data_IF_313268140899
#
_entry.id   IF_313268140899
#
_cell.length_a   1.000
_cell.length_b   1.000
_cell.length_c   1.000
_cell.angle_alpha   90.00
_cell.angle_beta   90.00
_cell.angle_gamma   90.00
#
_symmetry.space_group_name_H-M   'P 1'
#
loop_
_entity.id
_entity.type
_entity.pdbx_description
1 polymer ?
#
# COMPACT_ATOMS: atom_id res chain seq x y z
N UNK A 1 8.91 13.56 -5.37
CA UNK A 1 8.32 12.59 -4.43
C UNK A 1 10.19 11.63 -4.08
N UNK A 2 10.24 11.57 -2.38
CA UNK A 2 11.69 10.93 -2.07
C UNK A 2 10.88 9.67 -1.49
N UNK A 3 11.90 8.85 -1.13
CA UNK A 3 12.00 7.35 -1.00
C UNK A 3 11.17 7.42 0.45
N UNK A 4 11.21 8.41 1.14
CA UNK A 4 10.64 8.59 2.12
C UNK A 4 9.09 8.07 2.27
N UNK A 5 8.46 9.23 1.29
CA UNK A 5 7.26 9.13 0.93
C UNK A 5 6.38 7.92 0.53
N UNK A 6 7.14 7.01 -0.07
CA UNK A 6 6.49 5.98 -0.76
C UNK A 6 7.09 4.86 0.42
N UNK A 7 7.73 4.96 1.10
CA UNK A 7 7.83 4.20 2.51
C UNK A 7 6.67 4.20 3.41
N UNK A 8 6.40 5.49 3.73
CA UNK A 8 5.64 5.72 4.74
C UNK A 8 4.27 5.70 4.16
N UNK A 9 3.97 5.84 2.93
CA UNK A 9 2.30 5.21 2.33
C UNK A 9 2.67 3.49 2.43
N UNK A 10 3.49 2.47 1.98
CA UNK A 10 3.64 1.34 2.56
C UNK A 10 3.21 0.84 4.19
N UNK A 11 3.98 1.57 4.64
CA UNK A 11 3.71 1.79 5.93
C UNK A 11 2.20 2.27 6.60
N UNK A 12 1.89 3.38 6.32
CA UNK A 12 0.07 3.69 6.56
C UNK A 12 -0.92 2.46 5.77
N UNK A 13 -0.33 2.08 4.88
CA UNK A 13 -1.58 1.42 3.94
C UNK A 13 -1.36 -0.09 5.16
N UNK A 14 -0.32 -0.87 5.26
CA UNK A 14 -0.14 -2.17 5.99
C UNK A 14 -0.75 -2.04 7.05
N UNK A 15 -0.53 -0.80 7.71
CA UNK A 15 -1.43 -0.82 9.05
C UNK A 15 -2.85 -0.23 9.18
N UNK A 16 -2.55 0.31 7.70
CA UNK A 16 -4.25 0.13 8.09
C UNK A 16 -5.18 -1.33 7.65
N UNK A 17 -4.89 -2.25 6.79
CA UNK A 17 -5.08 -3.17 7.01
C UNK A 17 -4.29 -4.21 7.98
N UNK A 18 -3.94 -4.00 9.31
CA UNK A 18 -3.88 -4.60 10.08
C UNK A 18 -4.88 -4.02 11.22
N UNK A 19 -5.51 -3.63 10.90
CA UNK A 19 -6.54 -2.21 11.72
C UNK A 19 -7.93 -3.49 12.01
N UNK A 20 -8.35 -4.24 13.13
CA UNK A 20 -9.59 -5.10 12.96
C UNK A 20 -11.10 -4.56 12.31
N UNK A 21 -10.83 -3.45 12.88
CA UNK A 21 -11.78 -2.15 12.85
C UNK A 21 -11.74 -2.02 10.84
N UNK A 22 -10.49 -2.07 10.32
CA UNK A 22 -10.37 -2.25 9.18
C UNK A 22 -10.73 -3.39 8.14
N UNK A 23 -10.22 -4.03 8.40
CA UNK A 23 -10.17 -5.65 8.39
C UNK A 23 -11.43 -5.69 7.85
N UNK A 24 -12.50 -5.90 8.92
CA UNK A 24 -13.98 -6.40 8.39
C UNK A 24 -14.63 -5.51 7.08
N UNK A 25 -14.00 -4.60 6.44
CA UNK A 25 -14.28 -4.57 5.32
C UNK A 25 -13.63 -5.09 4.07
N UNK A 26 -12.81 -6.15 4.38
CA UNK A 26 -12.30 -6.60 3.39
C UNK A 26 -11.82 -8.14 3.17
N UNK A 27 -12.16 -9.28 2.54
CA UNK A 27 -12.22 -10.26 2.83
C UNK A 27 -11.21 -10.76 2.90
N UNK A 28 -11.15 -11.87 4.05
CA UNK A 28 -9.55 -12.35 4.37
C UNK A 28 -8.59 -12.52 3.41
N UNK A 29 -9.25 -13.06 1.94
CA UNK A 29 -8.15 -13.67 1.23
C UNK A 29 -7.10 -12.16 0.54
N UNK A 30 -8.44 -11.37 -0.31
CA UNK A 30 -7.56 -10.21 -0.93
C UNK A 30 -6.63 -9.37 0.50
N UNK A 31 -7.49 -9.48 1.98
CA UNK A 31 -6.38 -8.93 2.68
C UNK A 31 -4.63 -9.26 2.65
N UNK A 32 -4.79 -10.85 2.72
CA UNK A 32 -3.89 -11.35 2.77
C UNK A 32 -2.96 -11.12 1.62
N UNK A 33 -3.70 -10.99 0.28
CA UNK A 33 -2.92 -10.87 -1.11
C UNK A 33 -2.51 -9.32 -1.05
N UNK A 34 -2.97 -8.35 -0.17
CA UNK A 34 -2.70 -6.44 -0.30
C UNK A 34 -1.31 -6.90 0.54
N UNK A 35 -1.51 -7.42 1.36
CA UNK A 35 0.01 -7.65 2.60
C UNK A 35 1.04 -7.99 1.78
N UNK A 36 0.81 -9.22 0.95
CA UNK A 36 1.95 -9.82 0.48
C UNK A 36 2.45 -8.64 -0.65
N UNK A 37 1.61 -8.24 -0.98
CA UNK A 37 2.10 -6.71 -2.30
C UNK A 37 3.12 -6.02 -1.54
N UNK A 38 1.80 -5.24 -0.86
CA UNK A 38 3.25 -4.35 0.04
C UNK A 38 4.67 -5.07 0.82
N UNK A 39 4.77 -6.54 1.43
CA UNK A 39 5.92 -6.73 1.68
C UNK A 39 7.03 -6.65 -0.10
N UNK A 40 6.00 -7.22 -0.60
CA UNK A 40 6.69 -7.36 -2.60
C UNK A 40 7.24 -6.20 -2.44
N UNK A 41 6.56 -4.43 -2.49
CA UNK A 41 7.16 -3.13 -2.75
C UNK A 41 7.93 -2.30 -1.87
N UNK A 42 7.86 -3.16 -0.64
CA UNK A 42 8.87 -3.07 0.36
C UNK A 42 10.46 -3.95 0.15
N UNK A 43 10.33 -5.02 -0.28
CA UNK A 43 11.64 -5.67 -0.73
C UNK A 43 12.12 -5.19 -1.80
N UNK A 44 11.14 -4.58 -2.57
CA UNK A 44 11.64 -3.85 -4.03
C UNK A 44 12.26 -2.71 -3.79
N UNK A 45 12.00 -1.64 -2.64
CA UNK A 45 12.00 -0.74 -2.38
C UNK A 45 13.80 -0.66 -1.83
N UNK A 46 13.89 -1.63 -1.31
CA UNK A 46 15.10 -1.98 -0.32
C UNK A 46 16.50 -2.64 -1.44
N UNK A 47 16.20 -3.36 -2.25
CA UNK A 47 16.88 -3.90 -2.70
C UNK A 47 17.19 -3.08 -4.65
N UNK A 48 16.15 -3.16 -5.19
CA UNK A 48 16.19 -2.26 -6.34
C UNK A 48 15.86 -1.18 -6.69
N UNK A 49 14.87 -0.45 -5.79
CA UNK A 49 14.72 0.76 -5.91
C UNK A 49 15.72 1.62 -5.40
N UNK A 50 16.88 1.26 -4.81
CA UNK A 50 17.90 2.36 -4.43
C UNK A 50 18.41 2.97 -5.82
N UNK A 51 18.43 2.34 -6.68
CA UNK A 51 18.95 2.43 -8.18
C UNK A 51 18.04 3.14 -9.37
N UNK A 52 16.34 3.13 -9.03
CA UNK A 52 15.34 3.38 -9.46
C UNK A 52 15.03 4.56 -10.35
N UNK A 53 14.42 5.82 -10.93
CA UNK A 53 14.68 6.28 -11.12
C UNK A 53 13.46 6.86 -10.78
N UNK A 54 13.20 8.04 -10.32
CA UNK A 54 12.31 9.00 -10.26
C UNK A 54 10.57 8.46 -10.69
N UNK A 55 10.86 8.61 -11.81
CA UNK A 55 9.45 7.94 -12.75
C UNK A 55 9.14 6.55 -12.35
N UNK A 56 9.98 5.94 -11.95
CA UNK A 56 9.63 4.62 -11.28
C UNK A 56 9.08 5.08 -10.16
N UNK A 57 9.58 5.36 -9.02
CA UNK A 57 9.02 5.37 -7.63
C UNK A 57 7.63 6.09 -8.15
N UNK A 58 7.06 7.09 -8.39
CA UNK A 58 6.28 7.90 -8.71
C UNK A 58 5.11 6.95 -9.23
N UNK A 59 5.12 5.73 -10.18
CA UNK A 59 4.20 4.84 -10.56
C UNK A 59 4.16 4.20 -9.57
N UNK A 60 4.76 3.56 -9.01
CA UNK A 60 4.35 2.80 -8.07
C UNK A 60 3.73 3.34 -6.69
N UNK A 61 3.94 4.34 -6.74
CA UNK A 61 3.75 5.41 -5.57
C UNK A 61 1.93 5.39 -6.11
N UNK A 62 1.78 5.87 -7.05
CA UNK A 62 0.09 6.13 -7.60
C UNK A 62 -0.46 5.20 -8.00
N UNK A 63 0.13 3.61 -8.12
CA UNK A 63 -0.53 2.60 -8.13
C UNK A 63 -1.33 2.41 -6.45
N UNK A 64 -0.16 2.22 -5.80
CA UNK A 64 -0.49 2.25 -3.88
C UNK A 64 -1.45 3.39 -3.64
N UNK A 65 -1.62 4.69 -3.78
CA UNK A 65 -2.41 5.62 -3.25
C UNK A 65 -3.55 5.50 -3.86
N UNK A 66 -3.85 4.87 -5.02
CA UNK A 66 -5.24 4.50 -5.82
C UNK A 66 -5.67 3.30 -4.86
N UNK A 67 -4.94 2.14 -4.88
CA UNK A 67 -5.24 1.01 -3.86
C UNK A 67 -6.07 1.52 -3.13
N UNK A 68 -5.16 2.21 -2.08
CA UNK A 68 -5.68 2.70 -0.87
C UNK A 68 -6.81 3.30 -0.57
N UNK A 69 -6.99 4.54 -1.47
CA UNK A 69 -8.10 5.16 -2.03
C UNK A 69 -9.44 4.84 -1.98
N UNK A 70 -9.19 3.07 -2.91
CA UNK A 70 -10.19 2.06 -2.88
C UNK A 70 -10.83 1.44 -1.49
N UNK A 71 -9.70 1.17 -0.87
CA UNK A 71 -10.37 0.62 0.12
C UNK A 71 -10.94 1.55 1.40
N UNK A 72 -10.19 2.84 1.49
CA UNK A 72 -11.02 3.88 2.21
C UNK A 72 -12.41 4.02 1.70
N UNK A 73 -12.85 4.37 0.73
CA UNK A 73 -13.99 4.08 -0.22
C UNK A 73 -14.73 3.20 0.15
N UNK A 74 -14.75 2.12 -0.10
CA UNK A 74 -15.34 0.89 0.40
C UNK A 74 -15.44 1.19 1.60
N UNK A 75 -14.82 1.10 2.76
CA UNK A 75 -15.03 1.41 3.43
C UNK A 75 -16.02 2.29 4.19
N UNK A 76 -15.99 3.61 3.55
CA UNK A 76 -17.21 4.92 3.24
C UNK A 76 -18.74 4.40 3.32
N UNK A 77 -18.69 2.82 2.65
CA UNK A 77 -19.83 2.47 2.08
C UNK A 77 -20.35 1.90 3.20
N UNK A 78 -20.22 1.57 4.17
CA UNK A 78 -20.49 0.50 5.31
C UNK A 78 -20.58 1.28 6.34
N UNK A 79 -20.60 2.70 6.36
CA UNK A 79 -20.53 3.63 7.66
C UNK A 79 -22.28 4.22 7.27
#
# INVERSE_FOLDING_TARGET
MARNDFESMIYKTRSWLRDDENAEFVEADTLEERIENLTALEDWLYEDGASANYSVYEEKYKELAKDFEKLETRKGWYQ
#
